data_IF_158543826543
#
_entry.id   IF_158543826543
#
_cell.length_a   1.000
_cell.length_b   1.000
_cell.length_c   1.000
_cell.angle_alpha   90.00
_cell.angle_beta   90.00
_cell.angle_gamma   90.00
#
_symmetry.space_group_name_H-M   'P 1'
#
loop_
_entity.id
_entity.type
_entity.pdbx_description
1 polymer ?
#
# COMPACT_ATOMS: atom_id res chain seq x y z
N UNK A 1 22.64 -31.27 18.43
CA UNK A 1 21.60 -30.45 17.29
C UNK A 1 21.44 -29.21 17.35
N UNK A 2 21.85 -28.11 16.25
CA UNK A 2 21.41 -27.13 16.12
C UNK A 2 19.96 -26.99 15.89
N UNK A 3 19.16 -26.38 17.04
CA UNK A 3 17.69 -25.94 16.73
C UNK A 3 17.76 -25.09 14.99
N UNK A 4 17.24 -25.42 14.25
CA UNK A 4 16.98 -24.74 13.34
C UNK A 4 16.17 -23.74 13.48
N UNK A 5 16.16 -22.25 13.79
CA UNK A 5 15.54 -21.48 13.94
C UNK A 5 15.17 -20.98 13.33
N UNK A 6 13.42 -21.24 12.85
CA UNK A 6 12.87 -20.26 11.33
C UNK A 6 12.93 -19.18 11.81
N UNK A 7 13.45 -18.35 10.75
CA UNK A 7 13.08 -16.99 10.35
C UNK A 7 11.82 -16.54 11.06
N UNK A 8 11.91 -15.22 11.67
CA UNK A 8 10.62 -14.26 12.20
C UNK A 8 10.05 -14.30 10.73
N UNK A 9 8.40 -14.70 10.90
CA UNK A 9 7.45 -14.14 9.81
C UNK A 9 7.67 -12.80 9.27
N UNK A 10 7.49 -12.42 8.26
CA UNK A 10 7.46 -11.15 7.84
C UNK A 10 6.33 -10.62 7.32
N UNK A 11 5.64 -9.92 6.94
CA UNK A 11 4.74 -9.42 6.11
C UNK A 11 4.86 -8.17 5.13
N UNK A 12 4.14 -7.71 3.63
CA UNK A 12 4.55 -6.55 2.84
C UNK A 12 2.97 -5.91 3.03
N UNK A 13 2.72 -4.48 3.09
CA UNK A 13 1.67 -3.57 2.88
C UNK A 13 0.84 -4.63 1.71
N UNK A 14 1.80 -4.70 0.99
CA UNK A 14 1.30 -5.29 -0.73
C UNK A 14 0.65 -6.93 -0.75
N UNK A 15 1.34 -7.62 0.17
CA UNK A 15 0.90 -8.73 0.36
C UNK A 15 -0.45 -8.78 0.75
N UNK A 16 -0.47 -8.36 2.32
CA UNK A 16 -1.79 -7.70 2.82
C UNK A 16 -3.10 -7.13 1.91
N UNK A 17 -2.81 -6.25 0.46
CA UNK A 17 -3.90 -5.69 -0.05
C UNK A 17 -3.87 -7.21 -0.85
N UNK A 18 -3.29 -7.49 -1.62
CA UNK A 18 -3.24 -8.86 -2.59
C UNK A 18 -4.74 -9.86 -1.59
N UNK A 19 -3.70 -10.16 -0.77
CA UNK A 19 -5.31 -11.19 0.20
C UNK A 19 -6.50 -10.36 0.47
N UNK A 20 -6.35 -8.86 0.11
CA UNK A 20 -7.22 -8.31 0.62
C UNK A 20 -8.82 -8.59 -0.69
N UNK A 21 -7.99 -8.95 -1.82
CA UNK A 21 -8.65 -8.56 -3.14
C UNK A 21 -9.00 -7.54 -3.66
N UNK A 22 -8.52 -6.11 -3.03
CA UNK A 22 -8.55 -4.81 -3.41
C UNK A 22 -7.75 -4.68 -4.51
N UNK A 23 -8.39 -3.51 -5.27
CA UNK A 23 -7.81 -3.14 -6.33
C UNK A 23 -7.18 -1.52 -5.74
N UNK A 24 -6.00 -1.83 -5.96
CA UNK A 24 -4.94 -0.40 -5.71
C UNK A 24 -3.97 -0.19 -6.60
N UNK A 25 -3.81 1.42 -6.64
CA UNK A 25 -2.74 1.87 -7.32
C UNK A 25 -1.87 2.12 -6.79
N UNK A 26 -0.12 1.82 -7.77
CA UNK A 26 1.05 2.56 -6.87
C UNK A 26 0.99 3.23 -5.68
N UNK A 27 0.16 4.05 -5.76
CA UNK A 27 0.43 5.55 -4.90
C UNK A 27 -0.49 5.16 -3.68
N UNK A 28 -1.47 4.20 -3.77
CA UNK A 28 -2.09 3.67 -2.52
C UNK A 28 -1.14 2.94 -1.98
N UNK A 29 -0.10 2.08 -2.56
CA UNK A 29 0.44 0.86 -2.07
C UNK A 29 1.75 2.00 -1.82
N UNK A 30 2.31 3.19 -2.60
CA UNK A 30 3.59 3.85 -1.98
C UNK A 30 2.78 4.42 -0.44
N UNK A 31 1.75 5.12 -0.32
CA UNK A 31 0.91 5.68 0.66
C UNK A 31 0.70 4.80 2.04
N UNK A 32 0.75 3.69 1.69
CA UNK A 32 0.17 3.02 2.71
C UNK A 32 1.34 2.30 3.25
N UNK A 33 2.32 1.70 2.33
CA UNK A 33 3.51 1.23 2.81
C UNK A 33 4.59 2.20 3.66
N UNK A 34 5.24 3.29 3.43
CA UNK A 34 5.89 4.84 3.55
C UNK A 34 4.85 5.36 4.18
N UNK A 35 3.54 6.09 3.80
CA UNK A 35 3.01 7.24 4.35
C UNK A 35 2.24 6.92 5.85
N UNK A 36 1.72 5.74 6.09
CA UNK A 36 1.06 4.94 7.02
C UNK A 36 1.64 4.27 8.27
N UNK A 37 2.43 3.21 7.54
CA UNK A 37 2.64 1.95 8.30
C UNK A 37 3.98 2.00 8.64
N UNK A 38 4.90 2.63 7.92
CA UNK A 38 6.23 2.67 8.43
C UNK A 38 6.37 3.85 9.48
N UNK A 39 5.41 5.06 9.36
CA UNK A 39 5.53 5.96 10.51
C UNK A 39 4.87 5.38 11.74
N UNK A 40 3.62 4.85 11.43
CA UNK A 40 3.36 4.00 12.50
C UNK A 40 4.28 3.28 13.38
N UNK A 41 4.78 2.52 12.96
CA UNK A 41 6.09 1.59 13.45
C UNK A 41 7.14 2.85 13.84
N UNK A 42 7.67 3.51 13.09
CA UNK A 42 8.40 4.21 13.74
C UNK A 42 8.39 5.08 15.13
N UNK A 43 6.96 5.68 15.61
CA UNK A 43 6.43 6.05 16.34
C UNK A 43 6.14 5.21 17.66
N UNK A 44 6.39 3.87 17.45
CA UNK A 44 6.36 2.70 18.38
C UNK A 44 7.68 2.40 18.91
N UNK A 45 8.64 2.43 17.81
CA UNK A 45 9.68 1.37 17.65
C UNK A 45 11.01 2.39 17.14
N UNK A 46 11.04 3.84 17.94
CA UNK A 46 12.08 4.22 16.97
C UNK A 46 13.32 3.77 17.26
N UNK A 47 13.48 3.19 17.86
CA UNK A 47 14.94 2.57 17.70
C UNK A 47 15.48 1.33 16.95
N UNK A 48 14.07 0.85 16.02
CA UNK A 48 14.14 -0.57 15.36
C UNK A 48 13.78 0.02 14.17
N UNK A 49 15.22 0.04 12.88
CA UNK A 49 14.92 -0.34 11.54
C UNK A 49 13.78 -1.28 11.12
N UNK A 50 13.27 -1.31 9.99
CA UNK A 50 13.04 -2.42 9.16
C UNK A 50 13.70 -2.79 7.91
N UNK A 51 13.78 -3.99 7.62
CA UNK A 51 14.31 -4.43 6.77
C UNK A 51 13.24 -4.13 5.03
N UNK A 52 13.91 -3.44 4.36
CA UNK A 52 13.29 -3.04 2.94
C UNK A 52 13.19 -4.75 1.87
N UNK A 53 12.89 -4.94 1.25
CA UNK A 53 12.61 -4.97 -0.17
C UNK A 53 12.29 -4.46 -1.23
N UNK A 54 12.73 -4.74 -2.55
CA UNK A 54 12.51 -3.84 -4.01
C UNK A 54 11.66 -5.38 -4.24
N UNK A 55 10.61 -4.55 -5.32
CA UNK A 55 9.42 -5.61 -5.98
C UNK A 55 9.40 -4.79 -7.23
N UNK A 56 8.59 -5.19 -8.57
CA UNK A 56 8.38 -4.05 -9.31
C UNK A 56 6.84 -4.67 -9.28
N UNK A 57 6.13 -3.69 -9.38
CA UNK A 57 4.70 -3.49 -9.48
C UNK A 57 4.43 -2.15 -10.56
N UNK A 58 3.84 -2.87 -11.37
CA UNK A 58 3.17 -1.68 -12.99
C UNK A 58 4.09 -1.29 -13.47
N UNK A 59 5.55 -2.23 -13.74
CA UNK A 59 6.55 -1.91 -14.84
C UNK A 59 7.41 -0.63 -13.66
N UNK A 60 7.02 -0.71 -12.68
CA UNK A 60 7.83 0.01 -11.51
C UNK A 60 8.59 -0.31 -10.30
N UNK A 61 9.88 0.11 -9.83
CA UNK A 61 10.88 -0.09 -8.92
C UNK A 61 9.63 -0.06 -7.95
N UNK A 62 9.50 -0.89 -6.67
CA UNK A 62 9.22 -0.21 -5.11
C UNK A 62 9.81 -0.76 -4.78
N UNK A 63 9.98 -0.26 -3.19
CA UNK A 63 10.28 -0.79 -1.87
C UNK A 63 9.07 -1.09 -0.98
N UNK A 64 9.41 -2.32 -0.45
CA UNK A 64 8.35 -2.33 0.64
C UNK A 64 8.96 -2.93 2.00
N UNK A 65 8.79 -2.36 3.27
CA UNK A 65 9.07 -2.94 4.20
C UNK A 65 8.81 -4.03 4.80
N UNK A 66 9.32 -4.64 5.63
CA UNK A 66 9.01 -5.74 5.99
C UNK A 66 8.32 -5.76 7.37
N UNK A 67 7.60 -5.57 7.64
CA UNK A 67 7.09 -5.98 9.19
C UNK A 67 7.00 -6.76 9.57
N UNK A 68 7.14 -6.86 10.74
CA UNK A 68 7.18 -8.70 11.98
C UNK A 68 5.62 -8.82 11.67
N UNK A 69 4.79 -10.02 12.02
CA UNK A 69 3.94 -10.78 11.84
C UNK A 69 3.24 -10.21 13.06
N UNK A 70 3.40 -9.72 13.84
CA UNK A 70 2.15 -8.80 15.00
C UNK A 70 1.69 -7.73 14.95
N UNK A 71 2.61 -7.25 13.89
CA UNK A 71 2.24 -5.60 13.25
C UNK A 71 0.84 -6.14 12.16
N UNK A 72 0.67 -7.37 11.68
CA UNK A 72 -0.38 -7.54 10.54
C UNK A 72 -1.54 -7.16 10.68
N UNK A 73 -1.94 -7.61 12.01
CA UNK A 73 -3.70 -6.95 12.30
C UNK A 73 -3.57 -5.52 12.32
N UNK A 74 -2.74 -4.88 12.81
CA UNK A 74 -2.81 -3.01 12.28
C UNK A 74 -2.85 -2.65 11.11
N UNK A 75 -2.11 -3.61 9.90
CA UNK A 75 -2.19 -3.24 8.46
C UNK A 75 -3.28 -3.65 7.50
N UNK A 76 -4.00 -4.62 8.51
CA UNK A 76 -5.29 -5.24 8.07
C UNK A 76 -6.50 -4.23 8.51
N UNK A 77 -6.21 -3.73 9.59
CA UNK A 77 -7.20 -3.13 10.05
C UNK A 77 -7.93 -1.29 8.99
N UNK A 78 -6.06 -0.98 8.83
CA UNK A 78 -6.34 0.40 7.90
C UNK A 78 -6.40 -0.14 7.20
N UNK A 79 -5.96 -0.58 6.11
CA UNK A 79 -6.43 -1.38 4.90
C UNK A 79 -8.24 -0.98 4.21
N UNK A 80 -9.00 -1.99 5.69
CA UNK A 80 -10.79 -1.64 5.73
C UNK A 80 -10.36 -0.73 5.55
N UNK A 81 -10.13 0.59 6.67
CA UNK A 81 -10.66 2.00 6.82
C UNK A 81 -9.99 2.88 5.36
N UNK A 82 -9.34 2.61 4.75
CA UNK A 82 -8.55 3.41 3.74
C UNK A 82 -9.55 3.58 2.72
N UNK A 83 -9.48 1.97 2.04
CA UNK A 83 -10.77 1.72 1.03
C UNK A 83 -12.15 2.00 1.08
N UNK A 84 -12.84 1.80 2.15
CA UNK A 84 -14.06 2.34 3.01
C UNK A 84 -14.14 3.89 2.69
N UNK A 85 -13.02 4.55 3.27
CA UNK A 85 -12.81 6.12 2.90
C UNK A 85 -12.77 6.17 1.58
N UNK A 86 -12.17 5.72 0.67
CA UNK A 86 -11.83 6.15 -0.53
C UNK A 86 -13.09 6.24 -1.38
N UNK A 87 -14.29 4.45 -1.30
CA UNK A 87 -15.34 4.48 -2.16
C UNK A 87 -16.36 5.06 -1.63
N UNK A 88 -16.54 5.73 -0.08
CA UNK A 88 -17.31 6.37 0.45
C UNK A 88 -17.12 8.08 -0.32
N UNK A 89 -15.91 8.41 -0.22
CA UNK A 89 -15.51 9.52 -0.79
C UNK A 89 -16.17 9.71 -2.02
N UNK A 90 -15.72 8.36 -3.34
CA UNK A 90 -16.06 8.74 -4.61
C UNK A 90 -17.90 8.28 -4.55
N UNK A 91 -18.44 8.20 -3.86
CA UNK A 91 -19.83 7.96 -3.69
C UNK A 91 -20.21 9.41 -3.73
N UNK A 92 -19.57 10.48 -2.77
CA UNK A 92 -19.85 11.32 -2.84
C UNK A 92 -19.94 12.44 -3.63
N UNK A 93 -18.56 12.24 -3.98
CA UNK A 93 -18.03 13.04 -5.16
C UNK A 93 -17.52 12.11 -6.36
N UNK A 94 -18.34 12.02 -6.97
CA UNK A 94 -18.24 11.03 -8.25
C UNK A 94 -17.46 11.08 -9.34
N UNK A 95 -16.19 11.18 -10.02
CA UNK A 95 -15.51 11.60 -10.78
C UNK A 95 -16.46 11.73 -12.30
N UNK A 96 -17.17 12.60 -12.07
CA UNK A 96 -17.68 13.08 -13.45
C UNK A 96 -16.63 13.61 -14.49
N UNK A 97 -16.66 12.73 -15.65
CA UNK A 97 -16.22 12.26 -16.74
C UNK A 97 -15.08 13.66 -17.31
N UNK A 98 -13.47 13.65 -17.02
CA UNK A 98 -12.81 14.46 -17.93
C UNK A 98 -12.64 13.79 -18.70
N UNK A 99 -13.94 13.49 -19.97
CA UNK A 99 -14.02 13.08 -21.26
C UNK A 99 -14.80 14.12 -21.94
N UNK A 100 -14.62 15.24 -21.82
CA UNK A 100 -15.41 16.04 -22.84
C UNK A 100 -14.11 16.83 -23.51
N UNK A 101 -13.74 16.61 -24.75
CA UNK A 101 -13.29 17.10 -26.07
C UNK A 101 -12.28 18.27 -25.80
N UNK A 102 -11.37 18.44 -26.63
CA UNK A 102 -10.76 18.80 -27.67
C UNK A 102 -10.33 17.80 -28.70
N UNK A 103 -11.13 17.73 -29.52
CA UNK A 103 -11.04 17.45 -30.67
C UNK A 103 -11.54 18.69 -30.85
N UNK A 104 -10.43 19.46 -32.07
CA UNK A 104 -10.53 21.03 -33.03
C UNK A 104 -9.28 21.36 -32.88
N UNK A 105 -8.26 21.36 -33.94
CA UNK A 105 -8.47 21.60 -35.04
C UNK A 105 -6.88 20.99 -35.65
N UNK A 106 -7.62 20.03 -36.55
CA UNK A 106 -6.48 20.14 -38.10
C UNK A 106 -7.21 21.25 -39.02
N UNK A 107 -6.81 21.96 -39.61
CA UNK A 107 -6.61 22.32 -40.65
C UNK A 107 -5.53 22.87 -41.08
N UNK A 108 -5.05 23.24 -42.05
CA UNK A 108 -4.20 23.37 -43.37
C UNK A 108 -3.32 24.81 -42.97
#
# INVERSE_FOLDING_TARGET
MKKKTRKPRVVTVYQKLWEAGIAFSITDLKYLNGGTYYLDWLRANPRTELEEMEMVYEGKRIKQFLFPAFFEKKIESKIFFHFQRKSDHLKKFPLEGKNKTNKENTEE
#
